data_IF_104486687085
#
_entry.id   IF_104486687085
#
_cell.length_a   1.000
_cell.length_b   1.000
_cell.length_c   1.000
_cell.angle_alpha   90.00
_cell.angle_beta   90.00
_cell.angle_gamma   90.00
#
_symmetry.space_group_name_H-M   'P 1'
#
loop_
_entity.id
_entity.type
_entity.pdbx_description
1 polymer ?
#
# COMPACT_ATOMS: atom_id res chain seq x y z
N UNK A 1 22.82 2.31 6.17
CA UNK A 1 22.06 1.48 4.75
C UNK A 1 21.04 2.22 4.72
N UNK A 2 20.59 3.21 3.99
CA UNK A 2 19.49 3.38 3.60
C UNK A 2 18.85 2.61 2.75
N UNK A 3 18.33 1.68 3.00
CA UNK A 3 17.84 0.64 2.41
C UNK A 3 16.25 1.42 1.99
N UNK A 4 16.57 1.04 0.67
CA UNK A 4 14.72 1.56 -0.23
C UNK A 4 13.33 1.00 0.42
N UNK A 5 12.39 2.05 1.09
CA UNK A 5 11.20 2.09 1.71
C UNK A 5 10.48 1.20 0.77
N UNK A 6 9.92 -0.03 1.52
CA UNK A 6 8.96 -0.84 0.33
C UNK A 6 7.70 -0.57 0.79
N UNK A 7 7.53 -0.74 -0.31
CA UNK A 7 5.53 -0.60 -0.31
C UNK A 7 5.23 -1.66 -0.71
N UNK A 8 4.07 -1.96 0.32
CA UNK A 8 3.24 -3.38 -0.24
C UNK A 8 1.59 -3.02 -1.14
N UNK A 9 1.47 -3.50 -2.08
CA UNK A 9 0.69 -3.30 -2.75
C UNK A 9 0.13 -4.42 -2.96
N UNK A 10 -1.35 -4.67 -2.55
CA UNK A 10 -2.56 -5.58 -2.07
C UNK A 10 -3.28 -5.57 -3.47
N UNK A 11 -3.57 -6.63 -4.22
CA UNK A 11 -4.30 -6.78 -5.28
C UNK A 11 -5.19 -8.15 -5.07
N UNK A 12 -6.27 -8.50 -6.09
CA UNK A 12 -7.60 -9.23 -6.11
C UNK A 12 -6.81 -10.70 -6.95
N UNK A 13 -5.33 -10.82 -7.48
CA UNK A 13 -4.58 -11.40 -7.80
C UNK A 13 -4.86 -11.60 -10.11
N UNK A 14 -6.08 -10.64 -10.00
CA UNK A 14 -5.94 -9.57 -11.32
C UNK A 14 -4.61 -8.78 -11.62
N UNK A 15 -4.11 -9.25 -11.92
CA UNK A 15 -2.65 -8.71 -12.12
C UNK A 15 -2.95 -8.31 -13.42
N UNK A 16 -2.94 -6.87 -13.73
CA UNK A 16 -2.86 -5.53 -14.95
C UNK A 16 -1.41 -5.63 -14.83
N UNK A 17 -1.01 -6.49 -16.01
CA UNK A 17 0.68 -7.06 -16.12
C UNK A 17 1.56 -5.33 -16.24
N UNK A 18 1.03 -4.06 -15.73
CA UNK A 18 1.67 -3.02 -15.94
C UNK A 18 2.24 -2.27 -14.94
N UNK A 19 3.12 -2.29 -14.25
CA UNK A 19 4.31 -1.92 -14.05
C UNK A 19 3.95 -0.63 -13.88
N UNK A 20 2.88 0.58 -14.26
CA UNK A 20 3.05 1.73 -13.66
C UNK A 20 3.45 2.19 -12.28
N UNK A 21 2.42 1.58 -11.14
CA UNK A 21 2.80 1.67 -10.20
C UNK A 21 4.32 1.44 -9.35
N UNK A 22 4.50 0.41 -9.48
CA UNK A 22 6.31 0.12 -9.48
C UNK A 22 6.81 0.85 -10.25
N UNK A 23 7.07 1.16 -11.34
CA UNK A 23 7.92 2.01 -11.95
C UNK A 23 8.06 3.80 -11.12
N UNK A 24 6.64 4.39 -10.75
CA UNK A 24 6.51 5.29 -9.91
C UNK A 24 6.44 5.82 -8.82
N UNK A 25 6.75 4.19 -8.03
CA UNK A 25 7.63 3.98 -6.96
C UNK A 25 8.65 4.16 -6.79
N UNK A 26 9.68 3.53 -7.74
CA UNK A 26 11.09 3.25 -7.80
C UNK A 26 11.20 4.72 -8.43
N UNK A 27 10.85 5.72 -9.30
CA UNK A 27 11.27 7.67 -9.04
C UNK A 27 11.36 7.77 -7.89
N UNK A 28 10.00 7.58 -7.38
CA UNK A 28 9.83 8.31 -6.01
C UNK A 28 10.90 7.76 -5.10
N UNK A 29 11.68 6.63 -5.41
CA UNK A 29 12.63 6.03 -4.78
C UNK A 29 12.26 4.70 -3.59
N UNK A 30 11.11 4.54 -3.71
CA UNK A 30 10.64 3.39 -2.93
C UNK A 30 10.99 2.21 -3.72
N UNK A 31 10.81 0.89 -3.07
CA UNK A 31 10.66 -0.08 -3.53
C UNK A 31 9.26 -0.93 -3.28
N UNK A 32 8.62 -1.00 -4.14
CA UNK A 32 7.21 -1.73 -4.13
C UNK A 32 7.60 -3.61 -4.88
N UNK A 33 6.26 -3.83 -3.83
CA UNK A 33 6.42 -4.84 -3.27
C UNK A 33 4.74 -5.75 -3.45
N UNK A 34 4.33 -6.32 -4.25
CA UNK A 34 3.15 -6.87 -4.89
C UNK A 34 2.73 -7.90 -4.48
N UNK A 35 1.43 -7.98 -3.32
CA UNK A 35 0.74 -9.64 -2.96
C UNK A 35 -0.54 -9.16 -3.17
N UNK A 36 -1.06 -10.81 -3.08
CA UNK A 36 -2.54 -11.28 -3.50
C UNK A 36 -3.04 -10.92 -2.10
N UNK A 37 -4.25 -10.58 -2.24
CA UNK A 37 -5.01 -10.33 -1.07
C UNK A 37 -4.89 -11.38 0.03
N UNK A 38 -4.85 -12.38 -0.35
CA UNK A 38 -4.67 -13.32 0.52
C UNK A 38 -3.17 -14.20 1.21
N UNK A 39 -1.99 -13.64 0.10
CA UNK A 39 -0.86 -13.47 0.85
C UNK A 39 -0.76 -12.27 2.14
N UNK A 40 -0.98 -11.02 1.66
CA UNK A 40 -0.91 -9.17 1.92
C UNK A 40 -0.39 -9.65 3.49
N UNK A 41 -1.02 -10.45 4.64
CA UNK A 41 -0.67 -10.83 5.72
C UNK A 41 0.64 -11.43 6.04
N UNK A 42 0.59 -12.55 5.25
CA UNK A 42 1.83 -13.08 5.18
C UNK A 42 3.27 -12.12 4.29
N UNK A 43 2.96 -11.47 3.62
CA UNK A 43 4.47 -10.85 3.15
C UNK A 43 4.61 -9.55 4.34
N UNK A 44 3.19 -9.00 4.48
CA UNK A 44 3.51 -7.94 5.77
C UNK A 44 4.45 -8.75 7.05
N UNK A 45 4.04 -10.29 7.58
CA UNK A 45 4.91 -10.50 7.98
C UNK A 45 6.18 -10.97 8.16
N UNK A 46 6.79 -11.52 7.14
CA UNK A 46 7.83 -11.54 6.26
C UNK A 46 8.50 -9.78 6.25
N UNK A 47 7.70 -8.46 5.88
CA UNK A 47 8.33 -7.00 6.11
C UNK A 47 7.54 -6.76 6.80
N UNK A 48 7.89 -6.31 8.12
CA UNK A 48 7.14 -6.12 9.36
C UNK A 48 6.88 -4.30 9.25
N UNK A 49 8.20 -3.57 8.47
CA UNK A 49 8.20 -2.38 8.32
C UNK A 49 7.49 -2.22 6.74
N UNK A 50 6.78 -2.06 6.13
CA UNK A 50 6.74 -1.08 4.86
C UNK A 50 6.61 0.03 5.29
N UNK A 51 6.54 1.38 4.20
CA UNK A 51 6.79 2.35 4.41
C UNK A 51 5.11 2.84 4.01
N UNK A 52 4.26 2.24 3.56
CA UNK A 52 2.48 1.95 2.98
C UNK A 52 2.60 0.97 2.79
N UNK A 53 1.25 0.75 2.68
CA UNK A 53 0.73 -0.40 2.31
C UNK A 53 -1.07 -0.28 1.25
N UNK A 54 -1.31 -0.46 0.09
CA UNK A 54 -1.76 0.06 -0.78
C UNK A 54 -2.61 -0.55 -1.32
N UNK A 55 -4.11 -1.19 -1.30
CA UNK A 55 -5.05 -2.25 -1.50
C UNK A 55 -5.10 -1.27 -3.10
N UNK A 56 -4.85 -2.07 -3.94
CA UNK A 56 -5.61 -1.51 -5.04
C UNK A 56 -6.92 -2.41 -5.68
N UNK A 57 -7.70 -2.04 -5.54
CA UNK A 57 -9.61 -2.52 -5.92
C UNK A 57 -9.64 -2.71 -7.41
N UNK A 58 -9.64 -4.15 -7.82
CA UNK A 58 -10.03 -3.48 -9.28
C UNK A 58 -11.41 -2.91 -9.50
N UNK A 59 -11.14 -2.15 -11.06
CA UNK A 59 -12.43 -1.42 -11.14
C UNK A 59 -13.57 -2.23 -12.07
N UNK A 60 -13.47 -3.14 -11.78
CA UNK A 60 -15.10 -4.18 -12.06
C UNK A 60 -14.71 -5.08 -10.93
N UNK A 61 -14.22 -5.07 -10.07
CA UNK A 61 -14.60 -5.30 -8.41
C UNK A 61 -15.98 -5.81 -8.20
N UNK A 62 -17.13 -7.08 -7.99
CA UNK A 62 -18.04 -7.23 -7.48
C UNK A 62 -18.38 -6.30 -6.58
N UNK A 63 -19.17 -5.76 -5.70
CA UNK A 63 -19.66 -5.54 -4.12
C UNK A 63 -18.81 -6.42 -3.42
N UNK A 64 -19.18 -7.82 -3.27
CA UNK A 64 -18.65 -8.52 -2.53
C UNK A 64 -16.79 -8.67 -2.47
N UNK A 65 -16.01 -8.26 -3.41
CA UNK A 65 -14.75 -8.29 -3.71
C UNK A 65 -14.18 -6.56 -2.76
N UNK A 66 -15.18 -5.86 -3.26
CA UNK A 66 -14.94 -4.67 -2.41
C UNK A 66 -15.22 -4.48 -0.95
N UNK A 67 -16.04 -5.51 -0.01
CA UNK A 67 -16.17 -5.19 1.19
C UNK A 67 -14.99 -6.10 1.10
N UNK A 68 -14.59 -7.10 0.72
CA UNK A 68 -13.47 -8.09 1.01
C UNK A 68 -12.25 -6.85 1.15
N UNK A 69 -12.25 -6.07 0.40
CA UNK A 69 -10.75 -4.92 0.61
C UNK A 69 -11.22 -4.20 1.92
N UNK A 70 -12.20 -3.72 1.87
CA UNK A 70 -12.44 -2.61 2.50
C UNK A 70 -12.17 -3.35 4.25
N UNK A 71 -12.82 -4.70 4.54
CA UNK A 71 -12.73 -5.27 5.58
C UNK A 71 -10.90 -5.41 5.57
N UNK A 72 -10.30 -5.83 4.75
CA UNK A 72 -8.44 -6.07 5.03
C UNK A 72 -8.10 -4.70 5.08
N UNK A 73 -8.55 -4.31 4.54
CA UNK A 73 -7.80 -2.36 4.67
C UNK A 73 -8.40 -2.08 6.13
N UNK A 74 -9.14 -2.51 6.96
CA UNK A 74 -9.63 -1.94 8.03
C UNK A 74 -8.92 -2.73 9.03
N UNK A 75 -9.12 -3.52 8.71
CA UNK A 75 -7.82 -5.17 9.89
C UNK A 75 -6.29 -4.53 9.55
N UNK A 76 -5.87 -4.38 8.45
CA UNK A 76 -4.24 -3.66 8.37
C UNK A 76 -4.18 -2.74 9.12
N UNK A 77 -4.99 -1.59 8.78
CA UNK A 77 -5.16 -0.32 9.76
C UNK A 77 -5.35 -0.50 10.96
N UNK A 78 -5.70 -1.42 11.81
CA UNK A 78 -5.94 -1.48 13.44
C UNK A 78 -4.78 -2.03 13.44
N UNK A 79 -3.92 -3.15 12.76
CA UNK A 79 -2.34 -3.61 13.09
C UNK A 79 -1.55 -2.95 12.82
N UNK A 80 -1.52 -1.49 11.63
CA UNK A 80 -0.36 -0.87 11.66
C UNK A 80 -0.64 0.54 11.95
N UNK A 81 -1.25 0.58 12.57
CA UNK A 81 -1.55 1.99 13.26
C UNK A 81 -0.75 2.33 14.22
N UNK A 82 -0.35 1.18 15.25
CA UNK A 82 0.85 1.39 16.01
C UNK A 82 1.87 1.48 15.56
N UNK A 83 1.89 0.47 14.16
CA UNK A 83 3.43 1.18 13.61
C UNK A 83 3.59 2.34 12.82
N UNK A 84 2.58 4.11 12.83
CA UNK A 84 2.16 4.33 12.02
C UNK A 84 2.48 4.18 10.84
N UNK A 85 2.11 3.08 10.18
CA UNK A 85 2.40 2.80 8.53
C UNK A 85 1.24 3.33 7.74
N UNK A 86 0.26 3.87 7.03
CA UNK A 86 -0.50 3.95 6.23
C UNK A 86 -0.57 3.05 5.54
N UNK A 87 -2.38 2.84 5.69
CA UNK A 87 -2.98 2.25 4.77
C UNK A 87 -4.00 2.47 3.66
N UNK A 88 -3.57 2.47 2.79
CA UNK A 88 -4.41 3.25 1.68
C UNK A 88 -5.22 2.46 0.45
N UNK A 89 -6.58 2.78 0.07
CA UNK A 89 -7.37 1.99 -0.64
C UNK A 89 -7.70 2.87 -2.10
N UNK A 90 -7.34 2.26 -3.62
CA UNK A 90 -7.18 3.04 -4.64
C UNK A 90 -7.84 1.95 -5.65
N UNK A 91 -8.92 2.54 -6.39
CA UNK A 91 -9.39 2.03 -7.96
C UNK A 91 -8.53 2.28 -9.15
N UNK A 92 -6.87 2.57 -9.06
CA UNK A 92 -5.90 2.97 -9.93
C UNK A 92 -5.10 3.52 -9.51
N UNK A 93 -3.83 3.38 -9.87
CA UNK A 93 -2.52 3.63 -9.92
C UNK A 93 -2.48 5.36 -9.39
N UNK A 94 -2.76 6.50 -10.32
CA UNK A 94 -2.46 7.22 -9.84
C UNK A 94 -2.84 7.93 -8.30
N UNK A 95 -4.09 7.52 -8.27
CA UNK A 95 -5.20 7.60 -6.90
C UNK A 95 -4.05 7.16 -5.38
N UNK A 96 -3.67 6.26 -5.82
CA UNK A 96 -2.70 5.64 -4.45
C UNK A 96 -1.32 6.65 -4.49
N UNK A 97 -0.78 6.88 -5.85
CA UNK A 97 0.23 8.09 -5.54
C UNK A 97 0.28 9.16 -5.49
N UNK A 98 -1.04 9.54 -5.53
CA UNK A 98 -1.19 10.91 -4.96
C UNK A 98 -1.53 11.38 -3.07
N UNK A 99 -2.13 9.66 -3.17
CA UNK A 99 -2.51 9.44 -1.36
C UNK A 99 -0.96 9.00 -0.61
N UNK A 100 -0.29 8.73 -1.22
CA UNK A 100 0.82 8.07 -0.70
C UNK A 100 2.30 9.05 -0.72
N UNK A 101 2.22 10.28 -1.66
CA UNK A 101 2.77 11.47 -1.50
C UNK A 101 2.05 12.20 -0.59
N UNK A 102 0.97 12.51 -0.53
CA UNK A 102 0.32 13.28 0.72
C UNK A 102 0.14 12.82 2.57
N UNK A 103 -0.32 11.56 2.09
CA UNK A 103 0.55 10.70 3.29
C UNK A 103 1.59 10.44 4.06
N UNK A 104 2.63 10.36 3.32
CA UNK A 104 4.33 10.61 3.76
C UNK A 104 4.68 11.87 3.67
N UNK A 105 4.08 12.58 2.58
CA UNK A 105 4.73 14.30 3.27
C UNK A 105 3.77 14.66 4.81
N UNK A 106 2.86 14.17 4.57
CA UNK A 106 2.23 14.77 6.15
C UNK A 106 2.78 14.15 7.35
N UNK A 107 3.48 12.87 6.83
CA UNK A 107 4.31 12.02 7.49
C UNK A 107 5.68 12.82 8.24
N UNK A 108 6.14 13.27 6.80
CA UNK A 108 7.53 13.92 6.89
C UNK A 108 7.65 15.27 7.56
N UNK A 109 6.30 15.65 7.56
CA UNK A 109 6.43 17.10 8.08
C UNK A 109 5.62 16.67 9.49
N UNK A 110 5.06 15.96 10.00
CA UNK A 110 4.55 15.41 11.56
C UNK A 110 5.88 14.75 11.89
N UNK A 111 6.97 14.51 11.18
CA UNK A 111 8.10 13.66 11.89
C UNK A 111 8.68 14.62 12.71
N UNK A 112 9.45 14.56 14.17
CA UNK A 112 9.36 15.64 14.94
C UNK A 112 10.45 16.74 14.96
N UNK A 113 9.94 17.82 15.05
CA UNK A 113 10.74 18.64 15.98
C UNK A 113 11.34 18.30 17.09
N UNK A 114 12.63 17.73 16.62
CA UNK A 114 13.50 17.29 17.47
C UNK A 114 15.26 17.51 17.58
#
# INVERSE_FOLDING_TARGET
MNGLQKVLVVDNGEREPDSALSAELAEMGYASVTAPFEAADDVLAMMPSPAAVVLQMPRHANWSERRRFLELAHRLRSTLSPGGIPVLITGGVSGALTMLQNELGAQAVAGPDL
#
